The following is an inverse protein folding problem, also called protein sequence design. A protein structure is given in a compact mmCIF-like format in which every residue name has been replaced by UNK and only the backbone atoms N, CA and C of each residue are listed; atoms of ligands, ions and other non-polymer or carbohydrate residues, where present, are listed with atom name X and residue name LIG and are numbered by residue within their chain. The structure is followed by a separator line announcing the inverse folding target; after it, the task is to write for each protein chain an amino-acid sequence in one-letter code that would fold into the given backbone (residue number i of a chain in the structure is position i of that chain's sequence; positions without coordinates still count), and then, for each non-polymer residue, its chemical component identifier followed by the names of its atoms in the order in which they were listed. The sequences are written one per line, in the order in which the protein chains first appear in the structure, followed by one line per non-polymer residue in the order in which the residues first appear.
data_IF_459751401059
#
_entry.id   IF_459751401059
#
_cell.length_a   1.000
_cell.length_b   1.000
_cell.length_c   1.000
_cell.angle_alpha   90.00
_cell.angle_beta   90.00
_cell.angle_gamma   90.00
#
_symmetry.space_group_name_H-M   'P 1'
#
loop_
_entity.id
_entity.type
_entity.pdbx_description
1 polymer ?
#
# COMPACT_ATOMS: atom_id res chain seq x y z
N UNK A 1 -10.80 -7.95 27.90
CA UNK A 1 -10.39 -6.06 27.32
C UNK A 1 -11.65 -6.83 26.02
N UNK A 2 -12.31 -5.49 25.53
CA UNK A 2 -13.44 -5.01 25.23
C UNK A 2 -13.15 -4.41 23.65
N UNK A 3 -12.29 -4.74 22.80
CA UNK A 3 -11.53 -4.12 21.79
C UNK A 3 -12.75 -4.09 20.62
N UNK A 4 -13.11 -3.15 20.01
CA UNK A 4 -14.31 -3.03 19.28
C UNK A 4 -13.51 -2.76 17.92
N UNK A 5 -12.44 -1.83 17.64
CA UNK A 5 -11.56 -1.57 16.32
C UNK A 5 -10.14 -1.81 17.15
N UNK A 6 -9.78 -2.43 16.17
CA UNK A 6 -7.75 -2.61 16.36
C UNK A 6 -7.30 -2.13 15.24
N UNK A 7 -6.70 -0.83 15.03
CA UNK A 7 -5.85 -0.45 14.36
C UNK A 7 -4.46 -0.48 14.04
N UNK A 8 -4.02 -1.64 13.03
CA UNK A 8 -2.74 -2.17 12.94
C UNK A 8 -1.82 -0.89 11.94
N UNK A 9 -0.92 -0.65 12.41
CA UNK A 9 0.39 0.16 11.59
C UNK A 9 1.25 -1.36 11.02
N UNK A 10 1.09 -1.37 9.91
CA UNK A 10 2.29 -2.35 9.27
C UNK A 10 3.91 -1.78 8.99
N UNK A 11 4.79 -2.23 9.89
CA UNK A 11 6.01 -2.21 9.70
C UNK A 11 6.60 -3.07 8.80
N UNK A 12 7.64 -3.47 8.28
CA UNK A 12 8.18 -4.35 7.64
C UNK A 12 8.15 -5.68 8.53
N UNK A 13 8.89 -5.50 9.78
CA UNK A 13 9.83 -6.13 10.81
C UNK A 13 9.01 -5.92 11.94
N UNK A 14 8.40 -4.94 12.41
CA UNK A 14 7.62 -4.38 13.24
C UNK A 14 6.46 -3.69 13.56
N UNK A 15 5.41 -3.92 13.87
CA UNK A 15 4.18 -3.15 13.31
C UNK A 15 3.43 -3.11 14.49
N UNK A 16 3.05 -1.76 14.94
CA UNK A 16 2.11 -0.98 16.20
C UNK A 16 0.58 -1.56 15.91
N UNK A 17 -0.18 -1.61 17.09
CA UNK A 17 -1.58 -1.83 17.52
C UNK A 17 -2.13 -0.90 18.34
N UNK A 18 -3.66 -0.55 18.07
CA UNK A 18 -4.10 0.27 19.10
C UNK A 18 -5.38 -0.23 19.24
N UNK A 19 -5.99 -1.15 20.10
CA UNK A 19 -7.57 -1.25 20.31
C UNK A 19 -7.95 0.12 20.82
N UNK A 20 -9.83 0.32 20.35
CA UNK A 20 -10.21 1.15 20.81
C UNK A 20 -11.62 0.38 21.43
N UNK A 21 -11.73 0.83 22.72
CA UNK A 21 -13.45 0.07 22.91
C UNK A 21 -14.60 1.09 22.19
N UNK A 22 -16.00 0.56 22.84
CA UNK A 22 -17.19 1.20 22.17
C UNK A 22 -17.25 2.53 22.16
N UNK A 23 -16.29 3.09 23.42
CA UNK A 23 -16.54 5.13 23.21
C UNK A 23 -15.62 5.38 22.60
N UNK A 24 -14.61 4.49 21.61
CA UNK A 24 -13.66 5.43 21.55
C UNK A 24 -12.22 5.39 22.08
N UNK A 25 -11.82 4.73 23.46
CA UNK A 25 -11.02 5.07 24.50
C UNK A 25 -10.05 4.13 23.96
N UNK A 26 -8.91 4.26 23.86
CA UNK A 26 -7.76 3.23 23.92
C UNK A 26 -7.75 2.05 25.03
N UNK A 27 -7.70 0.94 24.69
CA UNK A 27 -7.47 0.39 25.59
C UNK A 27 -6.78 -1.45 25.41
N UNK A 28 -5.95 -1.24 24.36
CA UNK A 28 -4.66 -1.99 23.81
C UNK A 28 -3.49 -0.85 23.05
N UNK A 29 -2.46 -0.75 23.63
CA UNK A 29 -1.50 -0.54 23.24
C UNK A 29 -0.54 -1.73 23.07
N UNK A 30 0.10 -1.81 21.75
CA UNK A 30 1.23 -3.31 21.47
C UNK A 30 2.26 -2.94 20.40
N UNK A 31 3.71 -2.53 20.59
CA UNK A 31 4.50 -2.73 19.53
C UNK A 31 5.00 -4.53 19.56
N UNK A 32 4.97 -4.69 18.48
CA UNK A 32 5.30 -6.61 17.93
C UNK A 32 5.84 -6.77 16.56
N UNK A 33 6.49 -7.68 16.73
CA UNK A 33 6.77 -8.64 15.47
C UNK A 33 5.66 -8.57 14.71
N UNK A 34 5.49 -8.55 13.10
CA UNK A 34 4.55 -8.66 12.55
C UNK A 34 3.76 -9.99 12.31
N UNK A 35 4.90 -11.90 12.47
CA UNK A 35 4.17 -12.64 13.22
C UNK A 35 3.34 -12.93 14.21
N UNK A 36 3.53 -11.69 15.14
CA UNK A 36 2.89 -11.93 16.57
C UNK A 36 1.60 -11.52 16.32
N UNK A 37 1.12 -10.88 15.41
CA UNK A 37 -0.12 -9.97 14.90
C UNK A 37 -1.58 -11.31 15.13
N UNK A 38 -1.25 -12.15 14.40
CA UNK A 38 -2.03 -13.37 13.93
C UNK A 38 -2.77 -13.96 15.55
N UNK A 39 -1.43 -13.70 16.59
CA UNK A 39 -2.05 -14.53 18.08
C UNK A 39 -2.35 -13.59 18.56
N UNK A 40 -2.22 -12.24 18.68
CA UNK A 40 -2.73 -11.31 19.49
C UNK A 40 -4.24 -11.31 18.66
N UNK A 41 -4.73 -11.38 17.83
CA UNK A 41 -6.24 -11.04 16.88
C UNK A 41 -6.65 -12.34 17.34
N UNK A 42 -6.71 -13.60 17.22
CA UNK A 42 -6.82 -14.54 17.93
C UNK A 42 -6.95 -14.92 19.37
N UNK A 43 -6.91 -13.69 19.75
CA UNK A 43 -7.13 -13.57 21.54
C UNK A 43 -8.09 -12.69 21.94
N UNK A 44 -8.47 -11.97 20.67
CA UNK A 44 -9.94 -10.72 20.69
C UNK A 44 -11.00 -11.21 19.87
N UNK A 45 -12.08 -10.88 20.82
CA UNK A 45 -13.51 -11.14 19.99
C UNK A 45 -13.37 -10.83 19.06
N UNK A 46 -14.14 -11.10 17.83
CA UNK A 46 -14.43 -10.88 16.77
C UNK A 46 -14.82 -8.76 16.45
N UNK A 47 -14.18 -8.31 16.14
CA UNK A 47 -13.95 -6.58 15.85
C UNK A 47 -13.56 -6.51 14.62
N UNK A 48 -13.56 -4.91 14.48
CA UNK A 48 -12.75 -4.51 13.09
C UNK A 48 -11.62 -4.35 13.02
N UNK A 49 -10.80 -4.69 12.19
CA UNK A 49 -9.14 -5.32 11.91
C UNK A 49 -8.89 -4.12 10.49
N UNK A 50 -8.36 -2.64 11.22
CA UNK A 50 -8.05 -1.41 10.41
C UNK A 50 -6.90 -1.63 10.14
N UNK A 51 -6.00 -1.27 8.93
CA UNK A 51 -4.89 -1.25 8.25
C UNK A 51 -4.69 -0.26 7.17
N UNK A 52 -3.64 0.48 6.50
CA UNK A 52 -3.62 1.32 5.62
C UNK A 52 -3.12 -0.20 3.75
N UNK A 53 -3.48 -0.12 3.36
CA UNK A 53 -3.85 -0.29 1.93
C UNK A 53 -2.22 -0.51 1.81
N UNK A 54 -1.02 -0.50 2.39
CA UNK A 54 0.18 -1.02 1.91
C UNK A 54 0.67 -2.64 1.82
N UNK A 55 1.90 -2.44 1.48
CA UNK A 55 2.69 -4.10 0.58
C UNK A 55 2.31 -4.69 2.14
N UNK A 56 1.54 -6.45 1.64
CA UNK A 56 1.17 -7.13 2.57
C UNK A 56 -0.19 -7.33 3.09
N UNK A 57 -1.07 -5.46 3.29
CA UNK A 57 -1.87 -5.57 3.94
C UNK A 57 -3.23 -6.65 3.34
N UNK A 58 -3.19 -6.77 1.88
CA UNK A 58 -4.04 -8.18 1.94
C UNK A 58 -3.78 -9.39 2.01
N UNK A 59 -3.26 -9.90 2.24
CA UNK A 59 -2.49 -11.14 2.78
C UNK A 59 -2.81 -11.17 4.06
N UNK A 60 -2.46 -10.34 4.88
CA UNK A 60 -2.95 -10.19 6.34
C UNK A 60 -4.10 -10.19 6.76
N UNK A 61 -4.95 -9.07 5.85
CA UNK A 61 -6.57 -9.16 5.71
C UNK A 61 -7.14 -10.11 5.93
N UNK A 62 -6.51 -11.27 4.60
CA UNK A 62 -7.31 -12.20 4.44
C UNK A 62 -6.86 -13.20 5.49
N UNK A 63 -6.12 -13.57 5.97
CA UNK A 63 -5.48 -14.08 7.54
C UNK A 63 -6.78 -14.01 8.45
N UNK A 64 -6.74 -12.36 8.85
CA UNK A 64 -7.98 -11.69 9.72
C UNK A 64 -8.99 -11.89 9.32
N UNK A 65 -9.72 -12.17 8.33
CA UNK A 65 -10.92 -12.51 7.97
C UNK A 65 -11.34 -14.22 8.59
N UNK A 66 -10.46 -14.69 7.95
CA UNK A 66 -10.46 -16.10 8.24
C UNK A 66 -10.81 -16.98 9.47
N UNK A 67 -9.71 -15.46 10.33
CA UNK A 67 -10.08 -15.77 12.20
C UNK A 67 -11.55 -15.10 12.68
N UNK A 68 -12.71 -14.54 12.30
CA UNK A 68 -13.85 -13.93 12.33
C UNK A 68 -13.60 -12.54 12.14
N UNK A 69 -12.33 -11.50 11.92
CA UNK A 69 -12.48 -9.96 12.26
C UNK A 69 -13.05 -9.60 10.88
N UNK A 70 -13.74 -8.67 11.03
CA UNK A 70 -14.13 -7.64 10.01
C UNK A 70 -12.55 -6.55 9.59
N UNK A 71 -12.34 -6.68 8.65
CA UNK A 71 -11.43 -6.26 7.67
C UNK A 71 -11.55 -4.89 7.24
N UNK A 72 -10.92 -3.77 7.45
CA UNK A 72 -10.98 -2.50 6.33
C UNK A 72 -9.75 -2.26 6.40
N UNK A 73 -9.75 -1.84 4.99
CA UNK A 73 -8.55 -1.84 4.39
C UNK A 73 -8.80 -0.05 3.89
N UNK A 74 -7.65 0.74 4.26
CA UNK A 74 -7.83 2.46 4.22
C UNK A 74 -6.56 2.73 3.18
N UNK A 75 -7.02 3.76 2.39
CA UNK A 75 -5.88 4.34 1.93
C UNK A 75 -5.28 5.23 2.22
N UNK A 76 -3.36 5.35 2.45
CA UNK A 76 -2.64 6.23 3.26
C UNK A 76 -3.09 7.39 3.61
N UNK A 77 -3.69 8.52 2.16
CA UNK A 77 -3.94 9.59 1.92
C UNK A 77 -5.56 9.98 3.21
N UNK A 78 -6.31 9.03 3.29
CA UNK A 78 -7.03 9.14 4.03
C UNK A 78 -6.76 9.11 5.51
N UNK A 79 -5.76 8.72 5.76
CA UNK A 79 -5.29 8.12 7.02
C UNK A 79 -4.56 9.39 7.76
N UNK A 80 -4.10 10.22 6.84
CA UNK A 80 -2.86 11.53 7.14
C UNK A 80 -3.40 12.51 8.20
N UNK A 81 -5.09 12.32 7.74
CA UNK A 81 -5.45 13.59 7.97
C UNK A 81 -5.47 13.46 9.97
N UNK A 82 -5.65 12.35 10.23
CA UNK A 82 -5.67 11.78 11.74
C UNK A 82 -4.31 11.48 12.25
N UNK A 83 -3.92 11.65 12.16
CA UNK A 83 -2.17 11.40 12.44
C UNK A 83 -1.58 12.86 12.99
N UNK A 84 -1.60 12.49 14.51
CA UNK A 84 -1.65 13.93 15.21
C UNK A 84 -0.06 14.24 15.35
N UNK A 85 0.05 15.59 15.07
CA UNK A 85 1.72 15.69 15.34
C UNK A 85 2.85 15.18 15.76
N UNK A 86 4.49 15.29 15.61
CA UNK A 86 5.28 14.58 16.10
C UNK A 86 4.83 12.76 15.06
N UNK A 87 5.40 12.16 14.34
CA UNK A 87 5.12 11.05 13.88
C UNK A 87 5.94 10.38 15.05
N UNK A 88 4.92 9.31 15.05
CA UNK A 88 5.42 7.90 16.26
C UNK A 88 4.44 6.80 15.91
N UNK A 89 5.06 5.53 15.28
CA UNK A 89 4.40 4.34 14.75
C UNK A 89 2.90 4.14 15.87
N UNK A 90 3.17 4.37 17.16
CA UNK A 90 1.93 3.85 18.53
C UNK A 90 0.86 5.05 17.90
N UNK A 91 1.21 6.29 17.29
CA UNK A 91 0.42 7.44 17.14
C UNK A 91 -0.21 7.28 15.53
N UNK A 92 0.49 6.50 14.52
CA UNK A 92 -0.03 6.36 13.22
C UNK A 92 -1.28 5.13 13.35
N UNK A 93 -0.84 3.80 13.95
CA UNK A 93 -2.41 2.80 14.86
C UNK A 93 -3.30 3.49 15.42
N UNK A 94 -3.00 4.60 15.76
CA UNK A 94 -4.46 5.02 16.95
C UNK A 94 -4.86 6.02 15.78
N UNK A 95 -4.12 6.40 14.99
CA UNK A 95 -5.00 7.52 13.52
C UNK A 95 -5.87 6.02 12.71
N UNK A 96 -4.87 5.49 12.35
CA UNK A 96 -5.89 4.16 11.43
C UNK A 96 -7.09 3.92 12.21
N UNK A 97 -6.71 3.42 14.00
CA UNK A 97 -8.04 3.15 14.58
C UNK A 97 -8.95 4.03 14.18
N UNK A 98 -9.09 5.34 14.61
CA UNK A 98 -9.60 6.46 14.60
C UNK A 98 -10.08 6.35 13.47
N UNK A 99 -9.51 6.68 12.47
CA UNK A 99 -9.99 7.05 11.50
C UNK A 99 -11.17 5.25 10.52
N UNK A 100 -11.01 4.72 10.93
CA UNK A 100 -12.01 3.09 10.68
C UNK A 100 -13.02 3.31 11.74
N UNK A 101 -13.15 4.34 11.98
CA UNK A 101 -14.23 4.73 12.93
C UNK A 101 -15.47 5.50 12.59
N UNK A 102 -14.75 6.31 11.28
CA UNK A 102 -15.77 7.26 10.25
C UNK A 102 -16.52 7.41 8.90
N UNK A 103 -18.28 7.11 9.33
CA UNK A 103 -19.22 6.87 8.51
C UNK A 103 -18.88 7.15 6.95
N UNK A 104 -17.92 8.11 6.66
CA UNK A 104 -17.48 8.75 5.38
C UNK A 104 -16.38 8.09 5.10
N UNK A 105 -15.86 6.92 5.68
CA UNK A 105 -14.81 6.57 5.06
C UNK A 105 -14.76 5.65 4.01
N UNK A 106 -13.70 5.64 3.03
CA UNK A 106 -14.03 4.97 1.68
C UNK A 106 -12.50 3.77 2.03
N UNK A 107 -13.44 2.62 1.98
CA UNK A 107 -12.56 1.51 2.57
C UNK A 107 -12.38 0.83 0.92
N UNK A 108 -10.93 0.59 0.97
CA UNK A 108 -10.54 -0.73 0.09
C UNK A 108 -10.88 -2.22 0.04
N UNK A 109 -11.20 -2.49 -1.42
CA UNK A 109 -11.51 -3.35 -0.84
C UNK A 109 -10.46 -4.66 -0.49
N UNK A 110 -10.70 -6.02 -0.01
CA UNK A 110 -9.58 -7.03 0.37
C UNK A 110 -9.65 -7.97 -0.85
N UNK A 111 -8.42 -7.66 -1.74
CA UNK A 111 -8.07 -8.30 -2.70
C UNK A 111 -8.16 -9.50 -2.60
N UNK A 112 -8.80 -11.18 -3.52
CA UNK A 112 -8.24 -12.24 -3.71
C UNK A 112 -6.89 -12.15 -4.06
N UNK A 113 -5.77 -13.31 -4.04
CA UNK A 113 -4.89 -13.17 -5.06
C UNK A 113 -4.86 -13.27 -5.98
N UNK A 114 -5.17 -13.84 -6.53
CA UNK A 114 -5.63 -14.14 -8.34
C UNK A 114 -6.19 -12.27 -8.76
N UNK A 115 -6.46 -11.83 -7.68
CA UNK A 115 -6.49 -10.41 -8.15
C UNK A 115 -5.66 -9.73 -8.35
N UNK A 116 -4.84 -10.10 -7.00
CA UNK A 116 -3.42 -9.76 -6.54
C UNK A 116 -2.52 -10.02 -8.05
N UNK A 117 -2.46 -10.90 -8.12
CA UNK A 117 -1.27 -11.90 -9.65
C UNK A 117 -1.65 -10.83 -10.76
N UNK A 118 -2.85 -10.86 -11.65
CA UNK A 118 -3.12 -10.10 -12.02
C UNK A 118 -2.87 -8.22 -11.94
N UNK A 119 -2.76 -8.06 -10.81
CA UNK A 119 -2.36 -6.62 -10.64
C UNK A 119 -1.06 -6.23 -10.76
N UNK A 120 -0.12 -7.64 -10.29
CA UNK A 120 0.94 -7.34 -10.34
C UNK A 120 2.13 -7.08 -11.92
N UNK A 121 0.78 -8.09 -12.90
CA UNK A 121 1.24 -8.36 -13.99
C UNK A 121 1.02 -6.94 -14.46
N UNK A 122 0.28 -6.16 -14.19
CA UNK A 122 -0.42 -5.09 -15.29
C UNK A 122 0.64 -3.78 -14.22
N UNK A 123 1.16 -4.08 -13.59
CA UNK A 123 2.00 -2.56 -12.50
C UNK A 123 4.19 -3.58 -13.42
N UNK A 124 3.89 -4.52 -13.46
CA UNK A 124 5.04 -4.86 -14.63
C UNK A 124 5.39 -4.40 -16.00
N UNK A 125 3.97 -4.02 -16.62
CA UNK A 125 3.78 -4.09 -17.70
C UNK A 125 4.01 -2.52 -17.86
N UNK A 126 3.38 -1.91 -16.80
CA UNK A 126 3.21 -0.57 -16.98
C UNK A 126 4.95 0.22 -16.43
N UNK A 127 5.52 -0.50 -15.87
CA UNK A 127 6.91 -0.47 -15.58
C UNK A 127 7.96 -0.48 -17.05
N UNK A 128 7.67 -1.51 -17.27
CA UNK A 128 8.56 -1.98 -18.98
C UNK A 128 8.01 -0.85 -19.73
N UNK A 129 7.03 -0.26 -20.27
CA UNK A 129 6.40 0.73 -21.03
C UNK A 129 7.14 1.98 -20.57
N UNK A 130 7.18 2.30 -19.45
CA UNK A 130 7.68 3.45 -19.03
C UNK A 130 9.51 3.52 -19.19
N UNK A 131 10.09 1.94 -18.73
CA UNK A 131 11.50 2.29 -19.19
C UNK A 131 11.67 2.44 -20.35
N UNK A 132 10.66 1.52 -21.14
CA UNK A 132 11.37 1.84 -23.12
C UNK A 132 10.82 3.21 -23.38
N UNK A 133 9.64 3.71 -22.60
CA UNK A 133 10.17 5.17 -23.19
C UNK A 133 10.52 6.20 -22.53
N UNK A 134 11.15 5.91 -21.26
CA UNK A 134 12.36 6.58 -21.39
C UNK A 134 14.01 6.49 -22.08
N UNK A 135 14.15 5.23 -22.44
CA UNK A 135 14.97 5.03 -22.66
C UNK A 135 15.44 5.33 -24.45
N UNK A 136 14.25 5.10 -25.04
CA UNK A 136 13.32 6.20 -26.08
C UNK A 136 13.95 7.47 -26.48
N UNK A 137 13.74 8.42 -25.16
CA UNK A 137 13.79 9.93 -24.84
C UNK A 137 14.80 10.37 -24.99
N UNK A 138 16.21 9.41 -24.28
CA UNK A 138 16.93 9.90 -24.03
C UNK A 138 18.10 9.22 -25.26
N UNK A 139 17.88 8.73 -25.96
CA UNK A 139 18.74 8.41 -27.19
C UNK A 139 18.76 8.96 -28.11
N UNK A 140 16.86 9.57 -28.07
CA UNK A 140 16.62 10.91 -28.90
C UNK A 140 17.41 12.30 -28.21
N UNK A 141 17.17 12.26 -27.06
CA UNK A 141 18.37 13.51 -25.89
C UNK A 141 20.00 13.55 -26.98
N UNK A 142 20.38 12.30 -26.54
CA UNK A 142 22.28 12.09 -27.03
C UNK A 142 22.11 12.58 -28.90
N UNK A 143 21.77 12.22 -29.80
CA UNK A 143 20.87 12.23 -30.78
C UNK A 143 20.64 13.95 -31.23
N UNK A 144 19.88 14.46 -30.84
CA UNK A 144 19.67 16.07 -31.11
C UNK A 144 20.93 16.73 -30.63
N UNK A 145 21.70 16.60 -29.14
CA UNK A 145 22.91 17.02 -29.01
C UNK A 145 24.06 16.95 -30.24
N UNK A 146 23.90 16.27 -31.07
CA UNK A 146 24.72 15.61 -32.08
C UNK A 146 24.31 16.61 -33.20
N UNK A 147 23.26 16.93 -33.12
CA UNK A 147 22.64 17.62 -34.59
C UNK A 147 21.74 16.89 -35.12
N UNK A 148 21.35 15.43 -34.63
CA UNK A 148 20.64 14.80 -35.57
C UNK A 148 18.99 14.61 -34.59
N UNK A 149 18.11 15.07 -35.70
CA UNK A 149 16.52 15.50 -35.34
C UNK A 149 16.25 13.89 -35.79
N UNK A 150 15.62 13.10 -34.43
CA UNK A 150 14.63 12.05 -34.94
C UNK A 150 13.26 12.40 -34.93
N UNK A 151 12.12 12.17 -35.45
CA UNK A 151 10.74 11.92 -35.61
C UNK A 151 10.48 11.12 -34.63
N UNK A 152 9.71 11.37 -33.97
CA UNK A 152 8.62 11.10 -32.85
C UNK A 152 7.99 9.06 -33.69
N UNK A 153 8.16 8.51 -32.45
CA UNK A 153 7.73 7.08 -32.57
C UNK A 153 9.26 5.84 -32.82
N UNK A 154 8.55 4.79 -32.24
CA UNK A 154 9.85 3.70 -32.10
C UNK A 154 10.71 3.70 -33.82
N UNK A 155 9.86 3.39 -34.61
CA UNK A 155 10.32 2.93 -36.13
C UNK A 155 11.37 4.05 -36.20
N UNK A 156 10.82 5.50 -36.05
CA UNK A 156 11.92 6.31 -36.90
C UNK A 156 13.14 6.27 -35.72
N UNK A 157 13.33 6.26 -34.67
CA UNK A 157 14.35 5.99 -33.55
C UNK A 157 15.22 4.39 -34.14
N UNK A 158 14.57 3.76 -34.78
CA UNK A 158 15.44 2.71 -35.44
C UNK A 158 15.86 2.58 -36.89
N UNK A 159 15.41 3.41 -37.15
CA UNK A 159 15.68 3.54 -38.75
C UNK A 159 16.58 4.44 -38.56
N UNK A 160 17.08 5.59 -37.77
CA UNK A 160 17.81 6.47 -37.65
C UNK A 160 19.22 5.94 -36.72
N UNK A 161 19.04 5.14 -36.38
CA UNK A 161 20.12 4.22 -35.43
C UNK A 161 20.56 3.55 -36.62
N UNK A 162 19.74 2.51 -37.44
CA UNK A 162 20.34 2.00 -38.82
C UNK A 162 21.35 2.59 -39.36
N UNK A 163 21.00 3.72 -39.62
CA UNK A 163 21.79 4.75 -40.66
C UNK A 163 23.32 5.51 -40.12
N UNK A 164 22.64 5.49 -39.14
CA UNK A 164 24.45 5.76 -38.31
C UNK A 164 24.87 4.95 -38.03
N UNK A 165 24.83 3.50 -38.36
CA UNK A 165 25.94 1.93 -37.66
C UNK A 165 26.45 1.72 -39.14
N UNK A 166 26.11 2.48 -40.28
CA UNK A 166 26.81 1.81 -41.94
C UNK A 166 27.99 3.50 -41.38
#
# INVERSE_FOLDING_TARGET
MDVRILGIDLGKNSCSAVGLDAAGRVVLRRRMRRESIMALAAKLPGCVVAMEACCGAHHLGRLLAAQGHEVRLMSPEYVRPYVKAQKNDDRDAEAIAEAATRPTMRFVALKTEAQLDVQVLHRVRDRLVGQRTALTNQMRSILLERGIVVAQGRRSLLDALASLAE
#
